data_IF_490533070419
#
_entry.id   IF_490533070419
#
_cell.length_a   1.000
_cell.length_b   1.000
_cell.length_c   1.000
_cell.angle_alpha   90.00
_cell.angle_beta   90.00
_cell.angle_gamma   90.00
#
_symmetry.space_group_name_H-M   'P 1'
#
loop_
_entity.id
_entity.type
_entity.pdbx_description
1 polymer ?
#
# COMPACT_ATOMS: atom_id res chain seq x y z
N UNK A 1 -20.47 -33.01 15.17
CA UNK A 1 -19.89 -32.18 14.60
C UNK A 1 -20.67 -30.82 15.00
N UNK A 2 -19.85 -30.03 15.58
CA UNK A 2 -20.22 -28.63 15.83
C UNK A 2 -20.42 -28.01 14.41
N UNK A 3 -21.65 -26.77 14.47
CA UNK A 3 -21.33 -26.07 12.84
C UNK A 3 -20.46 -24.92 12.98
N UNK A 4 -19.66 -24.98 11.88
CA UNK A 4 -18.55 -24.04 11.72
C UNK A 4 -19.60 -22.85 11.73
N UNK A 5 -19.29 -21.56 12.84
CA UNK A 5 -19.16 -20.49 13.15
C UNK A 5 -19.27 -20.06 11.71
N UNK A 6 -20.15 -19.31 11.13
CA UNK A 6 -20.16 -18.69 9.91
C UNK A 6 -19.19 -17.37 9.98
N UNK A 7 -18.79 -17.42 8.83
CA UNK A 7 -17.40 -16.87 8.55
C UNK A 7 -18.14 -15.76 7.51
N UNK A 8 -18.69 -14.43 8.63
CA UNK A 8 -18.80 -13.56 7.93
C UNK A 8 -17.38 -13.14 6.70
N UNK A 9 -18.10 -12.54 5.37
CA UNK A 9 -17.12 -11.60 4.80
C UNK A 9 -17.00 -10.72 5.26
N UNK A 10 -15.39 -10.06 4.73
CA UNK A 10 -15.06 -8.78 5.15
C UNK A 10 -15.78 -8.07 4.29
N UNK A 11 -16.10 -6.88 4.70
CA UNK A 11 -17.14 -6.01 4.00
C UNK A 11 -16.01 -4.59 3.62
N UNK A 12 -15.79 -3.90 2.85
CA UNK A 12 -15.04 -2.57 2.61
C UNK A 12 -16.79 -1.76 2.76
N UNK A 13 -17.03 -1.08 3.92
CA UNK A 13 -18.36 0.14 4.14
C UNK A 13 -17.45 1.31 2.86
N UNK A 14 -16.53 1.86 2.70
CA UNK A 14 -16.47 2.43 1.62
C UNK A 14 -16.89 2.43 0.13
N UNK A 15 -16.99 1.31 -0.23
CA UNK A 15 -17.59 0.69 -1.46
C UNK A 15 -18.88 -0.18 -1.37
N UNK A 16 -19.58 0.34 -1.14
CA UNK A 16 -21.23 -0.46 -1.29
C UNK A 16 -21.43 -1.65 -0.10
N UNK A 17 -20.51 -2.07 0.25
CA UNK A 17 -20.42 -3.38 1.22
C UNK A 17 -19.52 -4.01 -0.11
N UNK A 18 -18.81 -3.86 -0.47
CA UNK A 18 -17.84 -4.74 -1.12
C UNK A 18 -17.43 -6.51 0.05
N UNK A 19 -17.56 -7.36 -0.43
CA UNK A 19 -17.64 -8.53 0.00
C UNK A 19 -15.98 -8.97 -0.57
N UNK A 20 -15.03 -9.32 0.05
CA UNK A 20 -13.75 -9.44 -0.11
C UNK A 20 -13.03 -10.98 0.86
N UNK A 21 -13.41 -11.83 0.09
CA UNK A 21 -13.48 -13.43 0.96
C UNK A 21 -13.66 -13.60 2.03
N UNK A 22 -13.12 -14.53 3.02
CA UNK A 22 -13.75 -14.96 4.10
C UNK A 22 -12.91 -14.11 5.27
N UNK A 23 -13.55 -12.90 6.16
CA UNK A 23 -12.85 -12.22 7.09
C UNK A 23 -11.85 -13.04 8.37
N UNK A 24 -10.45 -12.56 8.37
CA UNK A 24 -10.18 -13.27 9.48
C UNK A 24 -10.21 -12.97 10.93
N UNK A 25 -10.52 -13.68 11.80
CA UNK A 25 -10.40 -12.70 13.39
C UNK A 25 -8.87 -12.10 13.42
N UNK A 26 -9.53 -10.55 14.24
CA UNK A 26 -8.26 -9.71 14.33
C UNK A 26 -7.14 -11.09 14.83
N UNK A 27 -5.95 -10.86 14.50
CA UNK A 27 -4.73 -11.64 14.85
C UNK A 27 -3.23 -10.75 14.98
N UNK A 28 -3.14 -10.25 15.56
CA UNK A 28 -1.69 -10.39 16.47
C UNK A 28 -1.74 -10.70 17.96
N UNK A 29 -1.05 -11.50 17.91
CA UNK A 29 -1.09 -12.52 19.21
C UNK A 29 0.86 -11.96 19.80
N UNK A 30 1.06 -11.34 18.91
CA UNK A 30 2.69 -10.80 19.06
C UNK A 30 3.11 -11.90 19.62
N UNK A 31 4.64 -12.13 20.54
CA UNK A 31 5.06 -12.95 20.62
C UNK A 31 4.87 -13.82 22.18
N UNK A 32 5.21 -15.08 21.96
CA UNK A 32 5.48 -15.71 23.48
C UNK A 32 6.65 -15.96 23.91
N UNK A 33 7.68 -15.30 23.60
CA UNK A 33 9.22 -15.53 23.68
C UNK A 33 9.97 -14.19 24.33
N UNK A 34 10.76 -14.08 24.83
CA UNK A 34 11.56 -13.22 25.49
C UNK A 34 12.28 -12.62 24.55
N UNK A 35 12.57 -11.17 24.02
CA UNK A 35 13.43 -10.63 22.91
C UNK A 35 14.58 -10.71 23.90
N UNK A 36 15.03 -10.81 24.53
CA UNK A 36 16.50 -11.02 25.09
C UNK A 36 16.65 -12.43 25.46
N UNK A 37 17.27 -12.82 24.57
CA UNK A 37 17.96 -14.28 25.14
C UNK A 37 18.75 -15.02 25.80
N UNK A 38 19.05 -15.15 26.81
CA UNK A 38 20.20 -15.58 27.69
C UNK A 38 21.39 -16.15 26.64
N UNK A 39 22.65 -15.74 26.30
CA UNK A 39 23.38 -16.60 25.55
C UNK A 39 23.61 -16.48 24.69
N UNK A 40 22.63 -15.65 23.75
CA UNK A 40 22.21 -15.34 22.21
C UNK A 40 22.25 -14.66 21.56
N UNK A 41 21.79 -13.18 22.14
CA UNK A 41 21.88 -12.03 22.17
C UNK A 41 20.03 -11.91 22.08
N UNK A 42 20.09 -10.31 21.25
CA UNK A 42 18.34 -9.33 21.03
C UNK A 42 18.22 -10.23 19.99
N UNK A 43 16.79 -10.83 19.33
CA UNK A 43 16.21 -10.94 18.57
C UNK A 43 14.93 -10.32 18.76
N UNK A 44 14.09 -9.88 17.41
CA UNK A 44 12.69 -10.28 17.97
C UNK A 44 12.18 -12.06 17.71
N UNK A 45 11.62 -12.21 18.68
CA UNK A 45 11.20 -14.18 18.21
C UNK A 45 10.28 -13.90 17.57
N UNK A 46 9.89 -15.11 17.07
CA UNK A 46 9.16 -15.38 15.86
C UNK A 46 7.87 -15.23 16.13
N UNK A 47 6.69 -14.40 15.22
CA UNK A 47 5.67 -13.99 15.32
C UNK A 47 4.95 -13.44 14.44
N UNK A 48 3.81 -12.87 14.62
CA UNK A 48 2.87 -12.32 13.87
C UNK A 48 3.14 -10.53 14.32
N UNK A 49 3.43 -9.52 13.95
CA UNK A 49 3.74 -8.46 14.72
C UNK A 49 2.72 -7.41 14.09
N UNK A 50 2.25 -6.36 14.53
CA UNK A 50 2.50 -4.76 14.05
C UNK A 50 3.32 -3.81 13.86
N UNK A 51 3.65 -3.03 12.98
CA UNK A 51 4.69 -2.38 13.24
C UNK A 51 5.16 -1.50 14.78
N UNK A 52 3.89 -1.00 15.41
CA UNK A 52 4.01 -0.90 16.66
C UNK A 52 4.52 -2.20 17.72
N UNK A 53 4.18 -3.27 17.82
CA UNK A 53 4.71 -4.11 18.22
C UNK A 53 6.14 -4.53 17.72
N UNK A 54 6.78 -4.35 16.76
CA UNK A 54 8.26 -3.79 16.19
C UNK A 54 8.73 -3.28 17.52
N UNK A 55 8.38 -1.93 17.73
CA UNK A 55 8.76 -0.61 17.87
C UNK A 55 9.06 -1.20 19.39
N UNK A 56 7.83 -1.91 20.16
CA UNK A 56 8.37 -2.35 21.43
C UNK A 56 9.02 -3.12 21.38
N UNK A 57 8.96 -4.36 20.87
CA UNK A 57 9.93 -5.41 20.82
C UNK A 57 11.61 -4.65 20.86
N UNK A 58 11.48 -4.15 19.68
CA UNK A 58 13.25 -3.14 19.67
C UNK A 58 13.32 -1.78 20.86
N UNK A 59 12.45 -1.68 21.68
CA UNK A 59 12.58 -1.11 23.01
C UNK A 59 13.99 -1.05 24.06
N UNK A 60 14.36 -2.68 24.30
CA UNK A 60 15.09 -2.84 25.53
C UNK A 60 16.22 -2.70 24.49
N UNK A 61 16.47 -2.60 23.65
CA UNK A 61 17.83 -1.73 22.90
C UNK A 61 18.01 -0.62 23.58
N UNK A 62 16.99 0.47 23.57
CA UNK A 62 17.21 1.90 23.62
C UNK A 62 16.79 1.81 25.41
N UNK A 63 16.18 1.14 25.89
CA UNK A 63 16.48 1.24 27.75
C UNK A 63 17.53 0.56 28.25
N UNK A 64 18.46 -0.05 27.77
CA UNK A 64 19.79 -0.65 28.03
C UNK A 64 20.76 0.51 27.78
N UNK A 65 20.52 0.94 26.94
CA UNK A 65 21.51 1.96 26.59
C UNK A 65 20.85 3.74 27.93
N UNK A 66 19.87 3.44 27.98
CA UNK A 66 19.66 4.53 28.92
C UNK A 66 19.24 4.00 30.68
N UNK A 67 19.57 2.98 30.86
CA UNK A 67 19.64 2.68 32.06
C UNK A 67 21.70 2.96 32.47
N UNK A 68 22.14 2.87 31.66
CA UNK A 68 23.82 3.11 31.46
C UNK A 68 24.42 4.34 31.45
N UNK A 69 23.79 5.25 30.72
CA UNK A 69 23.61 6.74 30.34
C UNK A 69 23.84 7.56 32.26
N UNK A 70 24.42 8.13 32.49
CA UNK A 70 24.32 8.87 33.91
C UNK A 70 23.43 10.16 33.25
N UNK A 71 23.03 10.51 34.80
CA UNK A 71 21.49 11.55 34.51
C UNK A 71 21.91 12.86 33.84
N UNK A 72 21.00 13.26 32.96
CA UNK A 72 21.25 14.80 32.72
C UNK A 72 21.73 15.78 33.56
N UNK A 73 22.65 16.79 33.00
CA UNK A 73 22.58 18.03 33.90
C UNK A 73 21.50 18.35 34.20
N UNK A 74 21.26 19.14 35.07
CA UNK A 74 19.99 20.48 35.37
C UNK A 74 20.27 21.18 34.05
N UNK A 75 19.06 21.75 33.31
CA UNK A 75 18.67 22.41 32.31
C UNK A 75 19.53 21.78 31.20
N UNK A 76 19.28 20.13 30.94
CA UNK A 76 19.48 20.09 29.62
C UNK A 76 18.42 18.65 29.61
N UNK A 77 18.07 19.22 28.21
CA UNK A 77 17.58 17.59 27.91
C UNK A 77 17.83 15.98 28.09
N UNK A 78 16.72 15.40 28.87
CA UNK A 78 16.90 14.25 29.21
C UNK A 78 17.48 13.30 28.02
N UNK A 79 18.58 12.14 28.38
CA UNK A 79 19.01 11.41 27.28
C UNK A 79 18.28 10.70 26.72
N UNK A 80 16.29 10.46 27.18
CA UNK A 80 15.92 10.26 26.55
C UNK A 80 15.70 10.72 25.45
N UNK A 81 14.93 11.99 25.59
CA UNK A 81 14.64 12.86 24.57
C UNK A 81 15.69 13.56 23.38
N UNK A 82 16.87 13.25 23.80
CA UNK A 82 18.08 13.78 22.94
C UNK A 82 17.91 12.59 21.86
N UNK A 83 18.19 11.09 22.21
CA UNK A 83 17.82 9.94 21.20
C UNK A 83 16.72 9.65 20.63
N UNK A 84 15.80 10.13 21.28
CA UNK A 84 14.60 10.00 20.13
C UNK A 84 14.53 11.35 19.56
N UNK A 85 15.14 12.36 19.45
CA UNK A 85 15.09 13.44 18.45
C UNK A 85 15.85 13.36 17.61
N UNK A 86 16.81 12.44 17.64
CA UNK A 86 17.83 11.70 16.90
C UNK A 86 17.37 10.82 15.90
N UNK A 87 16.65 9.90 16.51
CA UNK A 87 15.61 8.63 15.79
C UNK A 87 14.51 9.52 15.01
N UNK A 88 13.67 10.69 15.24
CA UNK A 88 13.17 11.54 14.69
C UNK A 88 13.69 12.00 13.79
N UNK A 89 14.93 13.04 12.96
CA UNK A 89 15.63 13.39 12.36
C UNK A 89 16.13 11.72 10.97
N UNK A 90 16.79 11.15 11.79
CA UNK A 90 17.03 10.16 10.76
C UNK A 90 15.95 9.42 10.46
N UNK A 91 14.52 9.54 10.44
CA UNK A 91 13.38 8.74 10.07
C UNK A 91 12.31 10.07 9.15
N UNK A 92 12.50 11.53 9.82
CA UNK A 92 12.57 12.61 8.67
C UNK A 92 13.10 12.29 7.39
N UNK A 93 12.71 13.29 6.14
CA UNK A 93 13.38 13.74 5.13
C UNK A 93 13.59 15.02 5.34
N UNK A 94 15.23 14.86 4.48
CA UNK A 94 15.11 16.64 4.08
C UNK A 94 16.51 17.31 5.48
N UNK A 95 16.26 16.32 6.34
CA UNK A 95 17.69 16.71 7.07
C UNK A 95 19.24 16.18 7.06
N UNK A 96 19.99 16.64 7.57
CA UNK A 96 21.53 15.90 7.18
C UNK A 96 21.49 14.53 8.26
N UNK A 97 20.70 14.46 9.05
CA UNK A 97 20.69 12.99 9.37
C UNK A 97 19.64 12.12 8.79
N UNK A 98 19.02 12.44 7.72
CA UNK A 98 18.02 11.27 7.14
C UNK A 98 18.77 10.29 6.55
N UNK A 99 18.22 8.90 7.03
CA UNK A 99 18.50 7.81 6.32
C UNK A 99 18.12 7.66 4.94
N UNK A 100 17.17 8.38 4.31
CA UNK A 100 16.61 8.18 3.11
C UNK A 100 16.49 9.24 2.44
N UNK A 101 16.71 9.44 1.22
CA UNK A 101 16.67 10.55 0.24
C UNK A 101 15.70 10.66 -1.12
N UNK A 102 14.40 10.42 -0.52
CA UNK A 102 13.27 10.84 -1.55
C UNK A 102 12.99 12.43 -1.96
N UNK A 103 12.88 12.71 -2.42
CA UNK A 103 12.35 14.27 -3.39
C UNK A 103 11.01 13.75 -3.34
N UNK A 104 10.65 14.73 -2.24
CA UNK A 104 9.19 15.26 -2.65
C UNK A 104 8.60 16.24 -3.79
N UNK A 105 10.20 17.07 -4.50
CA UNK A 105 9.87 17.93 -5.81
C UNK A 105 9.41 16.93 -6.73
N UNK A 106 9.59 15.92 -6.76
CA UNK A 106 9.48 14.70 -8.35
C UNK A 106 8.03 14.23 -8.20
N UNK A 107 7.09 14.00 -9.26
CA UNK A 107 5.55 14.02 -8.99
C UNK A 107 5.38 12.15 -8.54
N UNK A 108 6.72 11.64 -9.91
CA UNK A 108 7.06 9.93 -9.38
C UNK A 108 6.98 9.81 -8.03
N UNK A 109 7.81 10.53 -7.10
CA UNK A 109 8.33 9.95 -5.96
C UNK A 109 7.46 10.63 -4.77
N UNK A 110 6.82 11.77 -5.41
CA UNK A 110 5.52 12.75 -3.52
C UNK A 110 5.18 11.48 -2.99
N UNK A 111 4.46 10.79 -3.46
CA UNK A 111 3.88 9.91 -2.73
C UNK A 111 4.36 9.34 -1.53
N UNK A 112 5.68 8.34 -1.83
CA UNK A 112 6.54 7.93 -1.23
C UNK A 112 7.09 8.55 0.06
N UNK A 113 7.91 9.79 -0.66
CA UNK A 113 8.13 11.33 0.13
C UNK A 113 6.76 11.42 1.35
N UNK A 114 6.03 11.23 1.20
CA UNK A 114 4.76 11.58 1.83
C UNK A 114 4.60 10.51 3.03
N UNK A 115 4.34 9.66 2.90
CA UNK A 115 4.68 8.32 3.16
C UNK A 115 5.51 8.06 4.05
N UNK A 116 6.66 8.05 3.36
CA UNK A 116 7.76 8.30 4.58
C UNK A 116 7.89 8.67 5.58
N UNK A 117 7.72 10.61 5.47
CA UNK A 117 7.32 10.91 6.43
C UNK A 117 6.18 10.78 7.28
N UNK A 118 4.77 10.27 6.75
CA UNK A 118 3.77 9.93 7.65
C UNK A 118 4.21 8.45 8.71
N UNK A 119 5.18 7.58 8.10
CA UNK A 119 5.24 6.31 8.66
C UNK A 119 6.39 6.96 9.69
N UNK A 120 7.49 7.66 9.41
CA UNK A 120 8.63 7.79 10.29
C UNK A 120 7.79 8.94 11.54
N UNK A 121 7.12 9.61 11.64
CA UNK A 121 6.20 10.14 12.53
C UNK A 121 5.44 9.41 13.63
N UNK A 122 4.73 8.20 12.87
CA UNK A 122 3.94 7.53 13.59
C UNK A 122 5.27 6.34 14.58
N UNK A 123 6.27 6.00 13.94
CA UNK A 123 7.24 5.52 14.52
C UNK A 123 7.91 5.91 15.81
N UNK A 124 8.03 7.14 15.97
CA UNK A 124 8.54 7.99 16.68
C UNK A 124 7.67 8.30 17.79
N UNK A 125 6.61 8.72 17.52
CA UNK A 125 4.98 8.92 18.32
C UNK A 125 5.52 7.03 19.73
N UNK A 126 5.30 6.09 18.92
CA UNK A 126 5.66 4.57 19.18
C UNK A 126 6.75 4.71 20.28
N UNK A 127 7.49 5.05 19.88
CA UNK A 127 8.79 4.77 20.69
C UNK A 127 8.75 6.04 21.46
N UNK A 128 8.11 7.44 21.79
CA UNK A 128 8.10 7.73 23.05
C UNK A 128 6.81 7.28 23.61
N UNK A 129 5.92 6.49 23.46
CA UNK A 129 4.74 6.20 24.24
C UNK A 129 5.24 5.31 24.58
N UNK A 130 6.32 4.38 24.45
CA UNK A 130 7.27 2.81 25.06
C UNK A 130 7.19 3.20 25.97
N UNK A 131 7.16 2.74 27.17
CA UNK A 131 7.45 2.76 28.29
C UNK A 131 7.67 1.11 29.61
N UNK A 132 7.95 1.44 30.56
CA UNK A 132 8.10 0.25 31.66
C UNK A 132 8.54 -1.22 30.67
N UNK A 133 9.37 -1.39 29.44
CA UNK A 133 9.54 -2.58 28.95
C UNK A 133 11.01 -3.04 29.84
N UNK A 134 10.71 -4.83 30.09
CA UNK A 134 11.42 -5.52 30.65
C UNK A 134 12.74 -5.31 29.39
N UNK A 135 13.81 -5.03 30.51
CA UNK A 135 15.36 -4.89 29.51
C UNK A 135 16.47 -5.98 30.60
N UNK A 136 17.58 -6.00 29.90
CA UNK A 136 18.93 -6.99 30.55
C UNK A 136 19.89 -5.80 30.86
N UNK A 137 20.25 -5.15 32.23
CA UNK A 137 21.83 -4.33 32.44
C UNK A 137 22.52 -4.87 31.50
N UNK A 138 22.69 -5.94 31.90
CA UNK A 138 24.01 -6.74 31.33
C UNK A 138 24.66 -7.05 30.11
N UNK A 139 23.12 -6.85 29.20
CA UNK A 139 23.23 -6.86 27.51
C UNK A 139 24.18 -5.92 26.73
N UNK A 140 24.77 -6.80 25.91
CA UNK A 140 25.84 -6.58 25.08
C UNK A 140 25.54 -7.13 23.62
N UNK A 141 25.52 -6.34 22.44
CA UNK A 141 25.99 -6.43 20.77
C UNK A 141 26.86 -6.14 20.54
N UNK A 142 27.31 -6.69 19.64
CA UNK A 142 28.06 -6.12 18.30
C UNK A 142 26.98 -6.21 17.23
N UNK A 143 26.65 -4.72 17.17
CA UNK A 143 26.04 -4.43 15.91
C UNK A 143 27.23 -4.06 15.10
N UNK A 144 27.00 -4.52 13.28
CA UNK A 144 27.13 -3.99 12.44
C UNK A 144 27.01 -2.18 12.83
N UNK A 145 28.22 -1.44 12.13
CA UNK A 145 27.84 0.25 12.23
C UNK A 145 27.15 0.41 10.88
N UNK A 146 25.76 0.52 10.92
CA UNK A 146 24.76 0.95 9.49
C UNK A 146 25.10 2.71 9.29
N UNK A 147 26.61 3.16 10.01
CA UNK A 147 26.45 4.62 9.46
C UNK A 147 25.63 5.54 9.55
N UNK A 148 24.58 4.95 10.55
CA UNK A 148 23.29 6.45 10.35
C UNK A 148 24.00 7.35 11.52
N UNK A 149 23.62 8.62 10.65
CA UNK A 149 24.51 9.92 11.03
C UNK A 149 23.28 10.24 13.00
N UNK A 150 24.73 10.68 13.67
CA UNK A 150 24.20 11.46 15.05
C UNK A 150 24.03 12.70 14.43
N UNK A 151 23.36 13.48 15.55
CA UNK A 151 22.69 14.74 15.93
C UNK A 151 24.19 15.45 16.61
N UNK A 152 24.74 16.37 16.56
CA UNK A 152 26.45 17.02 17.51
C UNK A 152 25.69 16.11 19.36
N UNK A 153 24.54 17.00 19.06
CA UNK A 153 24.37 16.70 20.60
C UNK A 153 24.10 15.26 20.74
N UNK A 154 23.89 14.35 20.30
CA UNK A 154 23.87 12.63 20.95
C UNK A 154 25.17 12.06 20.56
N UNK A 155 26.13 12.82 19.20
CA UNK A 155 27.45 12.18 19.46
C UNK A 155 28.14 12.64 20.61
N UNK A 156 27.72 13.70 21.23
CA UNK A 156 28.92 14.20 22.57
C UNK A 156 27.98 13.34 24.12
N UNK A 157 27.19 13.29 23.40
CA UNK A 157 26.26 12.10 24.95
C UNK A 157 26.98 10.78 24.91
N UNK A 158 26.48 10.28 23.57
CA UNK A 158 27.28 8.77 23.08
C UNK A 158 28.62 8.57 22.96
N UNK A 159 29.55 9.69 23.26
CA UNK A 159 31.25 9.29 22.83
C UNK A 159 31.71 10.10 24.11
N UNK A 160 30.63 10.69 24.85
CA UNK A 160 31.77 12.01 26.08
C UNK A 160 31.53 10.88 27.23
N UNK A 161 32.01 11.57 28.42
CA UNK A 161 32.41 10.69 29.86
C UNK A 161 30.70 10.06 30.27
N UNK A 162 29.84 10.02 30.09
CA UNK A 162 28.61 9.82 30.13
C UNK A 162 28.28 8.14 30.13
N UNK A 163 29.12 7.89 29.03
CA UNK A 163 28.65 6.80 28.12
C UNK A 163 29.57 5.55 28.18
N UNK A 164 29.53 4.38 27.76
CA UNK A 164 29.78 3.24 27.39
C UNK A 164 30.24 2.88 25.77
N UNK A 165 31.40 2.23 25.39
CA UNK A 165 31.93 2.21 24.85
C UNK A 165 31.08 1.34 23.70
N UNK A 166 30.31 0.25 24.26
CA UNK A 166 29.17 -0.77 23.55
C UNK A 166 27.89 0.11 22.93
N UNK A 167 27.33 0.89 23.93
CA UNK A 167 26.39 1.22 24.04
C UNK A 167 25.80 1.91 22.52
N UNK A 168 26.70 2.87 21.81
CA UNK A 168 26.80 3.23 20.51
C UNK A 168 26.13 2.13 19.71
N UNK A 169 26.81 1.25 19.39
CA UNK A 169 26.82 -0.35 18.73
C UNK A 169 25.35 -0.71 19.08
N UNK A 170 24.51 -0.51 20.63
CA UNK A 170 23.35 -0.53 20.65
C UNK A 170 22.54 0.41 20.14
N UNK A 171 22.64 1.89 20.78
CA UNK A 171 21.67 2.60 19.83
C UNK A 171 21.50 2.54 18.39
N UNK A 172 22.45 2.27 17.60
CA UNK A 172 22.82 2.15 16.41
C UNK A 172 22.23 0.70 15.65
N UNK A 173 22.18 0.02 16.68
CA UNK A 173 21.17 -1.42 16.22
C UNK A 173 19.88 -0.71 16.34
N UNK A 174 19.54 0.30 17.31
CA UNK A 174 18.25 0.64 17.77
C UNK A 174 17.28 1.20 16.58
N UNK A 175 18.40 2.21 16.01
CA UNK A 175 17.86 3.23 15.29
C UNK A 175 18.26 2.26 13.61
N UNK A 176 19.22 1.48 13.50
CA UNK A 176 18.40 0.38 11.99
C UNK A 176 17.47 0.12 12.10
N UNK A 177 16.97 -0.55 13.10
CA UNK A 177 15.77 -1.29 13.14
C UNK A 177 14.76 -0.73 13.09
N UNK A 178 14.32 0.72 13.53
CA UNK A 178 13.33 1.88 13.03
C UNK A 178 13.70 2.20 11.38
N UNK A 179 14.75 2.41 10.95
CA UNK A 179 15.20 2.84 9.75
C UNK A 179 14.44 1.43 8.29
N UNK A 180 14.80 0.48 8.23
CA UNK A 180 13.94 -0.98 8.16
C UNK A 180 12.92 -0.88 8.17
N UNK A 181 12.60 -0.84 9.45
CA UNK A 181 10.96 -1.25 9.60
C UNK A 181 9.92 0.26 8.73
N UNK A 182 10.48 1.42 8.93
CA UNK A 182 10.06 2.44 8.26
C UNK A 182 9.48 2.03 6.69
N UNK A 183 11.09 1.60 6.05
CA UNK A 183 11.61 1.52 4.77
C UNK A 183 10.49 0.37 4.72
N UNK A 184 10.09 -0.86 4.74
CA UNK A 184 9.80 -2.06 4.55
C UNK A 184 8.29 -1.41 4.68
N UNK A 185 7.30 -0.73 5.23
CA UNK A 185 6.26 -0.21 5.23
C UNK A 185 6.25 0.70 4.26
N UNK A 186 6.94 1.40 3.39
CA UNK A 186 6.70 2.52 2.39
C UNK A 186 5.48 1.65 1.82
N UNK A 187 6.03 0.43 0.90
CA UNK A 187 4.20 -0.04 0.11
C UNK A 187 2.89 0.06 0.52
N UNK A 188 2.56 -0.19 1.80
CA UNK A 188 1.10 0.43 2.46
C UNK A 188 0.25 1.39 2.92
N UNK A 189 -0.38 1.02 2.63
CA UNK A 189 -1.28 2.90 2.89
C UNK A 189 -1.64 3.11 3.89
N UNK A 190 -2.32 1.42 4.58
CA UNK A 190 -2.52 1.40 6.09
C UNK A 190 -1.56 0.24 7.08
N UNK A 191 -0.08 0.96 6.81
CA UNK A 191 0.80 0.20 6.89
C UNK A 191 0.85 -0.51 8.93
N UNK A 192 -0.25 0.82 9.65
CA UNK A 192 -0.22 0.31 10.82
C UNK A 192 -0.69 -1.12 11.33
N UNK A 193 -1.42 -1.49 10.07
CA UNK A 193 -2.71 -2.69 10.59
C UNK A 193 -1.81 -4.11 9.77
N UNK A 194 -0.87 -3.66 8.97
CA UNK A 194 -0.03 -4.89 8.13
C UNK A 194 0.61 -5.80 9.26
N UNK A 195 -0.04 -7.12 9.29
CA UNK A 195 0.70 -8.46 10.16
C UNK A 195 2.46 -8.80 9.21
N UNK A 196 2.93 -8.35 10.11
CA UNK A 196 4.91 -8.66 9.51
C UNK A 196 4.92 -10.40 10.12
N UNK A 197 4.85 -11.42 9.27
CA UNK A 197 6.08 -12.75 10.08
C UNK A 197 7.12 -12.28 10.34
N UNK A 198 7.95 -12.57 11.42
CA UNK A 198 9.47 -12.71 12.22
C UNK A 198 9.24 -13.92 11.63
N UNK A 199 10.28 -14.97 11.04
CA UNK A 199 10.49 -16.03 11.12
C UNK A 199 11.49 -16.33 12.05
N UNK A 200 12.00 -17.15 12.36
CA UNK A 200 13.45 -17.62 13.79
C UNK A 200 14.33 -17.80 11.66
N UNK A 201 15.28 -16.90 11.74
CA UNK A 201 16.59 -17.28 10.95
C UNK A 201 17.64 -17.19 11.19
N UNK A 202 18.70 -17.90 10.60
CA UNK A 202 19.91 -18.17 11.15
C UNK A 202 20.99 -16.39 10.79
N UNK A 203 22.08 -16.45 11.68
CA UNK A 203 23.15 -15.44 11.14
C UNK A 203 21.92 -13.90 11.50
N UNK A 204 22.30 -12.70 10.43
CA UNK A 204 22.00 -11.64 10.18
C UNK A 204 20.30 -11.73 10.66
N UNK A 205 19.52 -12.80 9.84
CA UNK A 205 18.29 -12.75 9.65
C UNK A 205 17.07 -12.93 10.92
N UNK A 206 18.17 -13.13 11.88
CA UNK A 206 17.27 -13.84 13.10
C UNK A 206 17.44 -12.27 13.68
N UNK A 207 17.88 -10.99 13.60
CA UNK A 207 17.96 -9.59 14.32
C UNK A 207 16.94 -8.69 13.77
N UNK A 208 15.83 -9.40 13.97
CA UNK A 208 14.38 -8.24 14.10
C UNK A 208 14.56 -8.35 12.54
N UNK A 209 14.54 -6.92 12.07
CA UNK A 209 14.02 -6.38 10.69
C UNK A 209 15.40 -6.36 9.47
N UNK A 210 16.22 -7.00 10.12
CA UNK A 210 16.96 -7.05 9.17
C UNK A 210 17.46 -7.84 8.35
N UNK A 211 16.27 -9.00 7.73
CA UNK A 211 15.83 -9.66 6.94
C UNK A 211 15.85 -8.59 5.74
N UNK A 212 15.42 -7.31 5.53
CA UNK A 212 14.50 -7.04 4.92
C UNK A 212 15.70 -5.93 4.21
N UNK A 213 17.00 -6.19 4.39
CA UNK A 213 18.25 -5.23 4.02
C UNK A 213 18.32 -5.77 2.67
N UNK A 214 18.37 -6.35 1.96
CA UNK A 214 18.89 -6.88 0.87
C UNK A 214 17.70 -5.94 -0.23
N UNK A 215 16.42 -6.60 0.04
CA UNK A 215 15.07 -5.82 -0.67
C UNK A 215 15.03 -4.51 -0.75
N UNK A 216 15.28 -4.13 0.46
CA UNK A 216 15.65 -2.63 0.98
C UNK A 216 16.02 -1.53 0.00
N UNK A 217 17.60 -2.49 -0.11
CA UNK A 217 18.82 -1.62 -0.95
C UNK A 217 17.62 -1.58 -2.14
N UNK A 218 17.87 -2.78 -2.74
CA UNK A 218 16.86 -2.83 -4.39
C UNK A 218 15.70 -1.66 -4.96
N UNK A 219 14.72 -1.70 -3.75
CA UNK A 219 13.56 -1.07 -3.77
C UNK A 219 13.82 0.49 -3.56
N UNK A 220 14.93 0.62 -2.87
CA UNK A 220 15.52 2.08 -2.70
C UNK A 220 16.00 2.54 -4.00
N UNK A 221 17.02 1.88 -4.30
CA UNK A 221 17.69 2.32 -5.82
C UNK A 221 16.89 2.47 -7.33
N UNK A 222 15.82 1.94 -6.94
CA UNK A 222 14.37 1.60 -7.75
C UNK A 222 14.01 3.11 -7.86
N UNK A 223 13.51 3.27 -6.45
CA UNK A 223 12.72 4.64 -6.23
C UNK A 223 13.44 5.65 -6.64
N UNK A 224 15.11 5.49 -6.72
CA UNK A 224 15.46 6.85 -6.54
C UNK A 224 16.61 6.90 -7.87
N UNK A 225 16.59 5.74 -8.61
CA UNK A 225 16.87 5.90 -10.34
C UNK A 225 16.04 6.07 -11.25
N UNK A 226 14.62 5.15 -10.88
CA UNK A 226 13.77 4.77 -12.12
C UNK A 226 12.33 5.49 -11.89
N UNK A 227 11.26 5.40 -12.36
CA UNK A 227 10.46 5.67 -11.89
C UNK A 227 9.70 4.53 -11.22
N UNK A 228 9.15 4.85 -10.38
CA UNK A 228 8.28 3.50 -9.17
C UNK A 228 7.33 3.06 -10.30
N UNK A 229 7.85 1.70 -10.69
CA UNK A 229 7.13 0.74 -11.02
C UNK A 229 6.32 -0.50 -10.10
N UNK A 230 5.20 -0.33 -10.19
CA UNK A 230 4.05 -1.17 -9.43
C UNK A 230 4.58 -2.36 -8.97
N UNK A 231 5.49 -2.84 -10.31
CA UNK A 231 6.25 -4.57 -9.85
C UNK A 231 6.73 -3.97 -8.70
N UNK A 232 7.69 -3.13 -8.74
CA UNK A 232 8.93 -3.09 -7.74
C UNK A 232 7.72 -2.89 -5.96
N UNK A 233 6.68 -2.31 -5.77
CA UNK A 233 6.12 -2.27 -4.93
C UNK A 233 5.88 -3.67 -4.41
N UNK A 234 4.95 -4.28 -5.32
CA UNK A 234 4.39 -5.53 -5.03
C UNK A 234 5.37 -6.35 -4.62
N UNK A 235 6.61 -6.62 -5.54
CA UNK A 235 8.21 -7.27 -4.85
C UNK A 235 8.35 -6.93 -3.45
N UNK A 236 8.61 -5.96 -3.10
CA UNK A 236 9.19 -4.83 -2.08
C UNK A 236 7.80 -5.57 -1.05
N UNK A 237 6.72 -5.52 -1.18
CA UNK A 237 5.79 -5.97 -0.09
C UNK A 237 5.58 -7.03 -0.02
N UNK A 238 6.35 -8.03 -1.49
CA UNK A 238 6.29 -9.84 -0.76
C UNK A 238 7.22 -10.11 -0.27
N UNK A 239 8.65 -9.70 -0.40
CA UNK A 239 9.58 -9.40 0.35
C UNK A 239 9.69 -9.29 1.99
N UNK A 240 8.60 -8.59 2.19
CA UNK A 240 8.13 -8.66 3.58
C UNK A 240 7.29 -9.78 4.18
N UNK A 241 6.45 -10.04 3.55
CA UNK A 241 5.17 -10.79 3.89
C UNK A 241 5.12 -12.09 3.30
N UNK A 242 5.21 -12.52 2.63
CA UNK A 242 5.58 -13.45 1.42
C UNK A 242 6.61 -14.21 0.56
N UNK A 243 7.71 -14.42 1.58
CA UNK A 243 9.21 -14.37 0.64
C UNK A 243 8.88 -15.59 -0.31
N UNK A 244 8.69 -16.34 -0.03
CA UNK A 244 8.69 -17.85 -0.75
C UNK A 244 7.70 -17.41 -1.94
N UNK A 245 7.15 -16.48 -2.35
CA UNK A 245 6.09 -16.08 -3.41
C UNK A 245 6.65 -15.50 -4.66
N UNK A 246 7.05 -16.20 -5.87
CA UNK A 246 7.47 -15.50 -6.75
C UNK A 246 6.15 -14.62 -7.49
N UNK A 247 6.49 -13.20 -8.48
CA UNK A 247 5.51 -12.30 -8.53
C UNK A 247 6.01 -11.84 -9.69
N UNK A 248 6.16 -12.23 -10.94
CA UNK A 248 7.00 -11.47 -12.06
C UNK A 248 5.84 -10.25 -12.59
N UNK A 249 4.33 -10.86 -12.29
CA UNK A 249 3.48 -9.72 -12.91
C UNK A 249 2.36 -9.96 -11.83
N UNK A 250 2.27 -9.47 -10.61
CA UNK A 250 1.80 -9.91 -9.87
C UNK A 250 1.26 -8.00 -9.30
N UNK A 251 -0.02 -7.98 -9.25
CA UNK A 251 -0.21 -6.57 -8.90
C UNK A 251 -0.52 -6.67 -7.09
N UNK A 252 -0.89 -7.76 -6.60
CA UNK A 252 -1.48 -7.91 -5.49
C UNK A 252 -1.11 -9.26 -5.23
N UNK A 253 -1.58 -9.83 -3.63
CA UNK A 253 -1.00 -11.12 -3.49
C UNK A 253 -1.76 -11.42 -2.12
N UNK A 254 -2.15 -12.65 -1.60
CA UNK A 254 -2.78 -13.17 -0.46
C UNK A 254 -1.25 -14.15 0.56
N UNK A 255 -1.43 -13.69 1.79
CA UNK A 255 -0.51 -14.63 2.21
C UNK A 255 -1.35 -14.74 3.77
N UNK A 256 -0.12 -15.94 4.80
CA UNK A 256 -0.99 -16.88 5.96
C UNK A 256 -1.88 -15.46 6.58
N UNK A 257 -1.95 -14.37 6.24
CA UNK A 257 -2.36 -13.39 7.88
C UNK A 257 -3.46 -12.14 6.63
N UNK A 258 -3.49 -12.77 5.79
CA UNK A 258 -4.11 -11.86 4.87
C UNK A 258 -4.07 -11.29 3.34
N UNK A 259 -4.81 -10.69 3.07
CA UNK A 259 -4.82 -9.99 1.48
C UNK A 259 -3.55 -8.87 0.89
N UNK A 260 -3.49 -8.40 0.27
CA UNK A 260 -2.56 -7.30 -0.03
C UNK A 260 -3.21 -7.06 -1.64
N UNK A 261 -4.07 -5.89 -1.86
CA UNK A 261 -4.35 -5.36 -3.39
C UNK A 261 -3.78 -4.47 -3.55
N UNK A 262 -4.02 -3.20 -4.14
CA UNK A 262 -3.76 -1.99 -4.31
C UNK A 262 -5.19 -1.24 -3.89
N UNK A 263 -4.33 0.15 -2.96
CA UNK A 263 -5.19 0.50 -2.35
C UNK A 263 -6.31 1.59 -3.16
N UNK A 264 -6.45 1.56 -4.13
CA UNK A 264 -7.58 2.08 -5.09
C UNK A 264 -8.19 0.98 -5.03
N UNK A 265 -8.54 -0.15 -5.57
CA UNK A 265 -9.66 -1.20 -5.56
C UNK A 265 -10.10 -1.54 -4.41
N UNK A 266 -9.77 -0.96 -2.97
CA UNK A 266 -10.05 -1.33 -2.09
C UNK A 266 -10.40 -0.22 -1.01
N UNK A 267 -10.50 0.84 -1.52
CA UNK A 267 -11.64 2.04 -0.93
C UNK A 267 -10.39 3.10 -0.65
N UNK A 268 -9.35 2.67 -1.16
CA UNK A 268 -7.89 3.82 -0.98
C UNK A 268 -8.37 4.45 -1.90
N UNK A 269 -6.97 6.12 -1.98
CA UNK A 269 -7.06 6.75 -2.96
C UNK A 269 -5.42 6.93 -3.55
N UNK A 270 -4.70 6.20 -2.98
CA UNK A 270 -3.26 5.64 -3.24
C UNK A 270 -3.28 5.74 -5.16
N UNK A 271 -2.24 5.83 -6.22
CA UNK A 271 -1.91 5.58 -6.74
C UNK A 271 -1.28 4.30 -6.84
N UNK A 272 -0.42 4.43 -6.39
CA UNK A 272 1.17 3.38 -6.44
C UNK A 272 0.63 2.51 -4.99
N UNK A 273 0.84 2.94 -3.99
CA UNK A 273 0.13 1.86 -2.51
C UNK A 273 -0.61 1.14 -2.52
N UNK A 274 -0.47 -0.22 -1.81
CA UNK A 274 -0.75 -1.24 -1.36
C UNK A 274 -1.68 -0.81 0.02
N UNK A 275 -2.83 -1.83 0.08
CA UNK A 275 -3.47 -1.90 1.51
C UNK A 275 -3.68 -3.36 1.87
N UNK A 276 -3.61 -3.77 2.82
CA UNK A 276 -3.67 -4.96 3.59
C UNK A 276 -5.17 -4.90 3.99
N UNK A 277 -5.85 -5.77 3.95
CA UNK A 277 -6.44 -6.68 4.05
C UNK A 277 -7.38 -8.37 5.20
N UNK A 278 -7.35 -7.95 6.59
CA UNK A 278 -7.63 -9.05 7.10
C UNK A 278 -8.49 -9.85 6.64
N UNK A 279 -8.38 -10.48 5.23
CA UNK A 279 -8.99 -11.48 5.04
C UNK A 279 -8.52 -12.86 4.27
N UNK A 280 -9.45 -13.89 3.61
CA UNK A 280 -8.74 -14.92 2.86
C UNK A 280 -10.25 -14.75 1.52
N UNK A 281 -9.25 -15.10 0.36
CA UNK A 281 -10.20 -15.00 -0.94
C UNK A 281 -9.78 -16.57 -1.34
N UNK A 282 -8.35 -17.14 -1.46
CA UNK A 282 -8.66 -17.94 -1.74
C UNK A 282 -7.95 -19.49 -0.35
N UNK A 283 -9.26 -20.04 -0.01
CA UNK A 283 -8.47 -20.69 1.09
C UNK A 283 -8.53 -22.26 0.93
N UNK A 284 -7.81 -22.66 -0.50
CA UNK A 284 -7.08 -23.87 -0.84
C UNK A 284 -5.80 -23.67 -0.43
N UNK A 285 -5.66 -22.46 -1.23
CA UNK A 285 -3.77 -21.63 -1.11
C UNK A 285 -3.42 -21.03 -0.23
N UNK A 286 -2.67 -21.02 0.63
CA UNK A 286 -2.43 -20.10 2.19
C UNK A 286 -1.50 -18.53 1.54
N UNK A 287 -0.73 -18.83 0.13
CA UNK A 287 0.01 -17.89 -0.57
C UNK A 287 -0.48 -18.03 -1.66
N UNK A 288 -0.56 -16.73 -2.40
CA UNK A 288 -1.23 -16.98 -3.94
C UNK A 288 -0.72 -15.35 -4.42
N UNK A 289 -0.20 -15.19 -5.57
CA UNK A 289 -0.22 -13.99 -6.33
C UNK A 289 -1.34 -13.99 -7.28
N UNK A 290 -1.96 -12.70 -7.03
CA UNK A 290 -2.86 -11.87 -8.12
C UNK A 290 -2.22 -11.47 -9.54
N UNK A 291 -2.67 -11.66 -10.56
CA UNK A 291 -2.15 -11.15 -11.87
C UNK A 291 -2.98 -10.77 -12.78
N UNK A 292 -2.57 -9.69 -13.39
CA UNK A 292 -3.35 -9.57 -14.98
C UNK A 292 -3.79 -10.51 -15.59
N UNK A 293 -5.01 -10.36 -16.15
CA UNK A 293 -5.45 -11.16 -16.95
C UNK A 293 -5.32 -10.73 -18.29
N UNK A 294 -4.84 -9.61 -18.39
CA UNK A 294 -3.84 -9.07 -19.49
C UNK A 294 -2.47 -8.84 -19.10
N UNK A 295 -1.60 -9.81 -19.44
CA UNK A 295 -0.45 -9.88 -19.25
C UNK A 295 0.32 -8.06 -19.60
N UNK A 296 0.01 -7.93 -20.88
CA UNK A 296 0.31 -6.90 -21.62
C UNK A 296 -0.62 -6.45 -22.61
N UNK A 297 -1.32 -5.18 -22.23
CA UNK A 297 -2.54 -4.66 -22.39
C UNK A 297 -2.21 -3.65 -23.70
N UNK A 298 -0.90 -3.51 -24.26
CA UNK A 298 -1.13 -3.28 -25.14
C UNK A 298 -0.97 -4.23 -26.62
N UNK A 299 -1.51 -5.76 -26.39
CA UNK A 299 -1.12 -6.63 -27.25
C UNK A 299 -2.72 -7.13 -26.74
N UNK A 300 -3.84 -6.87 -25.98
CA UNK A 300 -4.90 -6.92 -25.54
C UNK A 300 -6.16 -6.28 -26.81
N UNK A 301 -6.72 -7.13 -27.47
CA UNK A 301 -7.46 -6.56 -28.41
C UNK A 301 -8.56 -5.63 -28.00
N UNK A 302 -9.12 -4.46 -28.91
CA UNK A 302 -9.39 -3.11 -28.84
C UNK A 302 -10.97 -3.83 -28.69
N UNK A 303 -12.16 -3.84 -28.17
CA UNK A 303 -13.29 -3.51 -28.83
C UNK A 303 -14.03 -1.76 -28.98
N UNK A 304 -14.62 -1.96 -29.29
CA UNK A 304 -15.23 -0.41 -30.15
C UNK A 304 -16.67 -0.18 -29.12
N UNK A 305 -16.32 1.27 -28.70
CA UNK A 305 -17.22 1.97 -27.53
C UNK A 305 -18.70 1.28 -27.91
N UNK A 306 -19.44 1.31 -27.00
CA UNK A 306 -21.21 1.13 -27.60
C UNK A 306 -22.03 2.25 -27.46
N UNK A 307 -22.61 1.98 -28.51
CA UNK A 307 -23.27 3.45 -28.69
C UNK A 307 -24.05 3.97 -27.35
N UNK A 308 -23.92 5.70 -28.08
CA UNK A 308 -24.20 6.10 -26.53
C UNK A 308 -25.88 5.58 -26.58
N UNK A 309 -26.40 6.08 -25.10
CA UNK A 309 -28.00 5.36 -24.95
C UNK A 309 -28.83 6.83 -25.14
N UNK A 310 -29.58 6.56 -26.16
CA UNK A 310 -30.95 7.40 -26.33
C UNK A 310 -31.28 8.10 -25.34
N UNK A 311 -31.45 7.73 -24.32
CA UNK A 311 -32.32 8.23 -23.31
C UNK A 311 -31.87 9.23 -22.47
N UNK A 312 -32.01 10.73 -22.93
CA UNK A 312 -31.89 11.46 -22.08
C UNK A 312 -33.12 11.86 -20.87
N UNK A 313 -32.56 12.19 -19.72
CA UNK A 313 -33.19 11.93 -18.74
C UNK A 313 -33.94 10.77 -17.94
N UNK A 314 -33.69 11.03 -16.46
CA UNK A 314 -34.26 10.28 -15.91
C UNK A 314 -34.50 8.68 -15.52
N UNK A 315 -33.77 7.84 -15.39
CA UNK A 315 -33.75 6.67 -15.52
C UNK A 315 -32.12 5.63 -14.66
N UNK A 316 -31.18 6.79 -14.34
CA UNK A 316 -29.77 6.51 -13.55
C UNK A 316 -30.18 5.83 -12.34
N UNK A 317 -31.43 5.71 -11.72
CA UNK A 317 -31.58 5.16 -10.69
C UNK A 317 -32.23 3.81 -10.43
N UNK A 318 -32.36 3.02 -11.69
CA UNK A 318 -33.27 1.78 -11.78
C UNK A 318 -31.92 0.37 -11.98
N UNK A 319 -31.39 0.59 -12.07
CA UNK A 319 -29.99 -0.33 -12.18
C UNK A 319 -29.18 -0.74 -10.61
N UNK A 320 -30.16 -0.57 -9.85
CA UNK A 320 -29.56 -0.93 -8.17
C UNK A 320 -29.06 -2.04 -8.28
N UNK A 321 -27.55 -1.94 -8.01
CA UNK A 321 -26.79 -3.05 -7.57
C UNK A 321 -26.82 -4.08 -6.48
N UNK A 322 -27.41 -5.21 -6.44
CA UNK A 322 -27.75 -6.27 -5.67
C UNK A 322 -26.88 -6.73 -4.55
N UNK A 323 -25.37 -7.05 -5.38
CA UNK A 323 -24.55 -7.94 -4.38
C UNK A 323 -23.19 -7.26 -5.52
N UNK A 324 -21.96 -7.22 -4.37
CA UNK A 324 -20.54 -7.29 -5.19
C UNK A 324 -19.68 -8.01 -4.71
N UNK A 325 -19.02 -8.38 -5.47
CA UNK A 325 -17.31 -9.36 -4.44
C UNK A 325 -16.28 -9.70 -5.25
N UNK A 326 -15.23 -9.67 -4.14
CA UNK A 326 -14.33 -10.48 -5.11
C UNK A 326 -14.11 -12.00 -5.28
N UNK A 327 -14.33 -12.30 -6.52
CA UNK A 327 -13.64 -13.60 -6.76
C UNK A 327 -12.80 -14.13 -7.60
N UNK A 328 -12.66 -15.57 -7.40
CA UNK A 328 -11.03 -16.01 -8.01
C UNK A 328 -11.78 -16.56 -9.49
N UNK A 329 -11.16 -17.06 -10.44
CA UNK A 329 -11.21 -17.38 -11.90
C UNK A 329 -11.18 -18.82 -11.17
N UNK A 330 -12.14 -19.81 -11.47
CA UNK A 330 -12.27 -20.89 -11.18
C UNK A 330 -11.82 -22.25 -11.73
N UNK A 331 -10.96 -21.08 -13.09
CA UNK A 331 -10.30 -22.52 -13.97
C UNK A 331 -9.16 -22.12 -13.75
N UNK A 332 -8.02 -21.60 -12.85
CA UNK A 332 -6.88 -21.59 -11.86
C UNK A 332 -6.56 -23.01 -11.75
N UNK A 333 -5.81 -23.99 -11.85
CA UNK A 333 -5.10 -25.27 -11.80
C UNK A 333 -4.43 -24.81 -10.00
N UNK A 334 -5.74 -25.54 -9.21
CA UNK A 334 -5.54 -25.59 -7.44
C UNK A 334 -4.58 -25.51 -6.96
N UNK A 335 -3.70 -26.12 -7.60
CA UNK A 335 -1.96 -26.29 -7.10
C UNK A 335 -1.29 -25.17 -7.48
N UNK A 336 -1.45 -24.08 -8.37
CA UNK A 336 -1.14 -22.97 -9.09
C UNK A 336 -1.09 -21.93 -7.86
N UNK A 337 0.24 -21.42 -7.73
CA UNK A 337 0.35 -19.99 -6.61
C UNK A 337 0.01 -18.73 -7.39
N UNK A 338 -0.56 -19.43 -8.63
CA UNK A 338 -0.93 -17.67 -9.29
C UNK A 338 -2.55 -18.02 -9.49
N UNK A 339 -3.20 -16.33 -9.40
CA UNK A 339 -4.61 -16.33 -9.56
C UNK A 339 -5.03 -14.88 -10.37
N UNK A 340 -5.93 -15.12 -11.17
CA UNK A 340 -6.86 -14.34 -11.28
C UNK A 340 -8.09 -13.73 -10.12
N UNK A 341 -7.60 -12.38 -10.01
CA UNK A 341 -9.22 -12.13 -9.35
C UNK A 341 -10.32 -11.06 -10.29
N UNK A 342 -11.14 -11.40 -9.67
CA UNK A 342 -11.73 -10.77 -10.55
C UNK A 342 -13.09 -9.51 -9.53
N UNK A 343 -13.74 -8.62 -10.01
CA UNK A 343 -14.18 -8.06 -8.96
C UNK A 343 -16.16 -8.34 -10.07
N UNK A 344 -17.02 -9.02 -8.84
CA UNK A 344 -18.01 -9.65 -9.61
C UNK A 344 -19.23 -8.61 -9.26
N UNK A 345 -20.12 -8.28 -9.99
CA UNK A 345 -21.12 -7.50 -9.54
C UNK A 345 -22.52 -7.92 -10.26
N UNK A 346 -23.61 -8.04 -9.36
CA UNK A 346 -25.28 -8.41 -9.37
C UNK A 346 -26.17 -7.58 -9.65
N UNK A 347 -26.83 -6.99 -10.88
CA UNK A 347 -27.60 -6.06 -10.54
C UNK A 347 -28.97 -6.27 -10.39
N UNK A 348 -30.35 -5.92 -10.22
CA UNK A 348 -31.92 -5.93 -9.84
C UNK A 348 -32.14 -6.66 -11.19
N UNK A 349 -32.09 -5.73 -12.47
CA UNK A 349 -32.14 -6.21 -13.58
C UNK A 349 -32.05 -8.05 -13.77
N UNK A 350 -31.16 -8.58 -13.51
CA UNK A 350 -30.11 -10.22 -13.21
C UNK A 350 -29.22 -9.74 -14.42
N UNK A 351 -28.55 -8.75 -14.55
CA UNK A 351 -27.69 -8.79 -15.24
C UNK A 351 -25.91 -8.78 -14.29
N UNK A 352 -24.92 -9.59 -14.91
CA UNK A 352 -24.10 -9.03 -13.82
C UNK A 352 -22.43 -8.73 -14.94
N UNK A 353 -22.03 -8.50 -14.06
CA UNK A 353 -20.44 -8.08 -14.72
C UNK A 353 -19.39 -8.23 -13.96
N UNK A 354 -17.93 -9.10 -14.79
CA UNK A 354 -16.99 -9.43 -14.34
C UNK A 354 -16.01 -8.42 -14.46
N UNK A 355 -14.92 -8.44 -13.87
CA UNK A 355 -13.52 -6.91 -14.62
C UNK A 355 -12.70 -7.61 -13.75
N UNK A 356 -11.53 -7.76 -14.63
CA UNK A 356 -10.71 -8.05 -13.65
C UNK A 356 -9.80 -6.64 -12.68
N UNK A 357 -9.92 -7.56 -11.32
CA UNK A 357 -8.97 -6.42 -10.28
C UNK A 357 -7.69 -5.70 -10.61
N UNK A 358 -7.27 -6.43 -11.67
CA UNK A 358 -5.45 -6.19 -12.08
C UNK A 358 -5.71 -4.98 -13.14
N UNK A 359 -6.97 -4.91 -13.87
CA UNK A 359 -6.89 -3.77 -15.01
C UNK A 359 -7.62 -3.14 -14.02
N UNK A 360 -8.50 -2.96 -13.24
CA UNK A 360 -8.90 -1.74 -12.70
C UNK A 360 -7.68 -1.02 -11.95
N UNK A 361 -6.69 -1.63 -11.29
CA UNK A 361 -5.76 -0.83 -10.81
C UNK A 361 -4.95 -0.42 -11.69
N UNK A 362 -4.74 -0.95 -13.13
CA UNK A 362 -3.84 -0.39 -13.87
C UNK A 362 -4.84 0.92 -14.76
N UNK A 363 -6.10 0.87 -14.56
CA UNK A 363 -6.74 1.87 -15.60
C UNK A 363 -6.86 3.26 -14.26
N UNK A 364 -6.81 2.84 -12.90
CA UNK A 364 -6.65 3.84 -12.51
C UNK A 364 -5.13 4.40 -12.10
N UNK A 365 -4.34 3.90 -12.19
CA UNK A 365 -2.68 4.22 -12.41
C UNK A 365 -2.27 5.14 -13.40
N UNK A 366 -3.40 5.18 -14.49
CA UNK A 366 -2.89 5.38 -16.18
C UNK A 366 -4.39 6.40 -16.01
N UNK A 367 -4.91 6.76 -15.08
CA UNK A 367 -5.90 7.79 -14.80
C UNK A 367 -5.52 8.84 -14.41
N UNK A 368 -5.90 10.25 -15.15
CA UNK A 368 -6.03 11.00 -15.02
C UNK A 368 -7.26 12.08 -13.94
N UNK A 369 -6.89 12.89 -12.96
CA UNK A 369 -7.74 13.19 -11.78
C UNK A 369 -7.96 14.85 -12.67
N UNK A 370 -9.19 15.70 -12.49
CA UNK A 370 -9.61 16.28 -12.83
C UNK A 370 -10.71 17.10 -11.94
N UNK A 371 -9.94 18.39 -11.37
CA UNK A 371 -10.75 19.28 -10.31
C UNK A 371 -11.03 20.38 -10.62
N UNK A 372 -12.33 20.98 -9.43
CA UNK A 372 -12.98 21.93 -9.40
C UNK A 372 -11.74 23.27 -10.01
N UNK A 373 -12.06 24.12 -11.38
CA UNK A 373 -11.02 25.30 -11.46
C UNK A 373 -11.38 26.46 -10.79
N UNK A 374 -11.12 27.53 -10.25
CA UNK A 374 -12.09 28.67 -9.62
C UNK A 374 -11.61 29.60 -10.49
N UNK A 375 -11.33 29.70 -11.85
CA UNK A 375 -10.56 30.69 -12.87
C UNK A 375 -12.22 30.60 -13.88
N UNK A 376 -13.23 31.85 -14.13
CA UNK A 376 -14.15 32.07 -14.95
C UNK A 376 -13.70 32.02 -16.52
N UNK A 377 -13.08 31.16 -16.47
CA UNK A 377 -12.83 31.38 -18.09
C UNK A 377 -13.97 30.82 -18.62
N UNK A 378 -14.43 31.53 -20.09
CA UNK A 378 -15.57 31.05 -21.13
C UNK A 378 -15.50 29.54 -21.37
N UNK A 379 -16.32 29.08 -20.34
CA UNK A 379 -16.43 27.52 -21.20
C UNK A 379 -16.34 27.08 -22.74
N UNK A 380 -15.25 26.27 -23.40
CA UNK A 380 -15.62 26.11 -24.38
C UNK A 380 -17.46 24.88 -24.47
N UNK A 381 -18.33 24.64 -24.75
CA UNK A 381 -19.11 23.78 -24.83
C UNK A 381 -18.38 22.55 -25.42
N UNK A 382 -18.30 21.75 -24.42
CA UNK A 382 -17.60 20.22 -24.78
C UNK A 382 -18.57 19.51 -25.29
N UNK A 383 -18.23 19.10 -26.21
CA UNK A 383 -19.86 17.76 -27.47
C UNK A 383 -18.92 16.32 -27.29
N UNK A 384 -19.84 15.99 -26.31
CA UNK A 384 -19.18 14.50 -25.22
C UNK A 384 -20.57 13.43 -25.97
N UNK A 385 -20.14 12.32 -25.80
CA UNK A 385 -21.37 11.13 -26.22
C UNK A 385 -21.39 10.52 -24.78
N UNK A 386 -22.65 11.00 -24.01
CA UNK A 386 -23.13 10.40 -22.50
C UNK A 386 -22.91 9.22 -23.00
N UNK A 387 -22.90 7.92 -21.61
CA UNK A 387 -23.09 6.68 -21.47
C UNK A 387 -23.34 6.51 -20.04
N UNK A 388 -24.76 5.66 -19.61
CA UNK A 388 -24.36 4.93 -18.59
C UNK A 388 -23.66 4.20 -17.85
N UNK A 389 -23.16 4.12 -17.16
CA UNK A 389 -21.95 3.09 -16.44
C UNK A 389 -22.38 1.53 -16.59
N UNK A 390 -23.70 1.53 -16.43
CA UNK A 390 -24.56 -0.10 -16.36
C UNK A 390 -24.55 -0.57 -18.32
N UNK A 391 -25.09 0.17 -19.01
CA UNK A 391 -25.29 0.42 -20.36
C UNK A 391 -23.97 -0.05 -21.23
N UNK A 392 -22.53 0.90 -20.49
CA UNK A 392 -21.15 0.45 -20.92
C UNK A 392 -20.81 -0.68 -20.27
N UNK A 393 -20.90 -1.31 -19.51
CA UNK A 393 -20.37 -2.30 -18.82
C UNK A 393 -20.94 -3.93 -19.31
N UNK A 394 -22.35 -3.60 -19.66
CA UNK A 394 -23.33 -4.85 -19.80
C UNK A 394 -22.54 -5.17 -21.28
N UNK A 395 -22.25 -4.34 -22.13
CA UNK A 395 -21.54 -4.46 -23.46
C UNK A 395 -19.82 -5.08 -23.44
N UNK A 396 -19.10 -5.20 -22.41
CA UNK A 396 -18.03 -5.73 -21.95
C UNK A 396 -18.18 -7.08 -21.59
N UNK A 397 -17.17 -7.61 -22.68
CA UNK A 397 -17.11 -8.89 -22.76
C UNK A 397 -15.86 -8.89 -22.36
N UNK A 398 -14.85 -10.58 -21.70
CA UNK A 398 -14.17 -10.89 -21.20
C UNK A 398 -12.92 -11.00 -22.59
N UNK A 399 -13.15 -10.19 -23.46
CA UNK A 399 -12.26 -10.72 -24.43
C UNK A 399 -11.40 -9.05 -25.19
N UNK A 400 -11.76 -8.35 -24.45
CA UNK A 400 -11.03 -7.21 -25.04
C UNK A 400 -11.03 -6.01 -23.87
N UNK A 401 -10.32 -4.82 -24.52
CA UNK A 401 -10.39 -3.70 -23.41
C UNK A 401 -11.13 -2.32 -24.35
N UNK A 402 -12.45 -1.70 -23.87
CA UNK A 402 -13.14 -0.74 -24.62
C UNK A 402 -12.13 0.22 -24.87
N UNK A 403 -12.60 1.07 -26.21
CA UNK A 403 -11.67 2.02 -26.95
C UNK A 403 -12.38 2.55 -27.96
N UNK A 404 -12.19 3.93 -28.67
CA UNK A 404 -13.04 4.49 -29.89
C UNK A 404 -11.86 4.39 -30.55
N UNK A 405 -12.03 3.96 -32.30
CA UNK A 405 -11.01 4.07 -33.15
C UNK A 405 -11.15 5.42 -33.71
N UNK A 406 -12.85 5.71 -33.98
CA UNK A 406 -13.23 7.37 -34.31
C UNK A 406 -12.57 8.17 -33.27
N UNK A 407 -12.61 7.89 -32.26
CA UNK A 407 -11.92 9.18 -31.34
C UNK A 407 -13.18 9.90 -30.58
N UNK A 408 -13.15 10.87 -29.68
CA UNK A 408 -14.16 11.88 -29.68
C UNK A 408 -14.08 11.72 -27.89
N UNK A 409 -15.02 12.46 -26.99
CA UNK A 409 -15.08 12.60 -25.98
C UNK A 409 -16.55 11.50 -25.56
N UNK A 410 -16.09 10.62 -24.70
CA UNK A 410 -16.94 10.06 -24.12
C UNK A 410 -17.55 10.16 -22.39
N UNK A 411 -17.90 10.71 -22.02
CA UNK A 411 -18.71 10.85 -20.21
C UNK A 411 -19.37 9.47 -20.05
N UNK A 412 -19.24 8.70 -19.05
CA UNK A 412 -19.80 7.90 -18.23
C UNK A 412 -20.21 8.30 -17.18
N UNK A 413 -21.05 8.37 -16.68
CA UNK A 413 -22.25 8.59 -15.76
C UNK A 413 -21.59 7.15 -14.50
N UNK A 414 -21.48 7.28 -13.66
CA UNK A 414 -21.32 6.07 -12.62
C UNK A 414 -22.20 6.81 -11.55
N UNK A 415 -23.16 5.37 -10.85
CA UNK A 415 -23.64 6.04 -9.98
C UNK A 415 -23.41 5.59 -8.22
N UNK A 416 -22.11 4.92 -8.36
CA UNK A 416 -21.10 4.86 -7.68
C UNK A 416 -19.88 4.39 -7.81
N UNK A 417 -18.80 4.32 -6.61
CA UNK A 417 -17.40 4.52 -6.86
C UNK A 417 -17.18 2.64 -7.44
N UNK A 418 -17.98 1.54 -7.23
CA UNK A 418 -17.65 0.33 -7.61
C UNK A 418 -17.91 0.54 -8.95
N UNK A 419 -19.01 1.46 -9.79
CA UNK A 419 -19.26 1.36 -11.36
C UNK A 419 -17.55 2.00 -11.79
N UNK A 420 -17.46 2.96 -11.11
CA UNK A 420 -16.37 3.90 -11.83
C UNK A 420 -15.38 2.76 -11.96
N UNK A 421 -14.45 1.98 -10.45
CA UNK A 421 -14.34 0.94 -10.63
C UNK A 421 -14.03 0.38 -11.78
N UNK A 422 -14.95 -0.57 -11.72
CA UNK A 422 -15.20 -1.30 -13.16
C UNK A 422 -15.04 -0.85 -14.22
N UNK A 423 -15.82 0.61 -14.83
CA UNK A 423 -14.78 1.02 -16.05
C UNK A 423 -13.59 1.54 -16.30
N UNK A 424 -13.03 1.54 -14.95
CA UNK A 424 -11.15 2.03 -15.31
C UNK A 424 -10.75 0.25 -15.71
N UNK A 425 -11.53 -0.44 -14.81
CA UNK A 425 -11.12 -1.63 -15.84
C UNK A 425 -11.26 -2.59 -17.04
N UNK A 426 -12.47 -2.04 -17.31
CA UNK A 426 -13.09 -2.10 -18.89
C UNK A 426 -12.30 -1.50 -19.80
N UNK A 427 -11.55 -0.46 -19.77
CA UNK A 427 -11.15 0.90 -20.75
C UNK A 427 -10.01 1.03 -20.84
N UNK A 428 -9.37 0.97 -22.21
CA UNK A 428 -8.28 0.57 -22.34
C UNK A 428 -7.23 1.93 -21.68
N UNK A 429 -6.14 1.55 -21.11
CA UNK A 429 -5.56 2.73 -20.47
C UNK A 429 -5.13 4.00 -20.79
N UNK A 430 -5.27 4.72 -21.90
CA UNK A 430 -4.53 5.11 -22.63
C UNK A 430 -5.00 7.21 -22.17
N UNK A 431 -6.23 7.36 -22.14
CA UNK A 431 -6.33 8.69 -22.14
C UNK A 431 -7.79 8.50 -21.04
N UNK A 432 -7.82 8.36 -19.81
CA UNK A 432 -9.18 8.05 -19.02
C UNK A 432 -8.82 9.34 -17.61
N UNK A 433 -10.26 10.26 -17.77
CA UNK A 433 -10.03 11.24 -16.75
C UNK A 433 -11.11 11.15 -15.69
N UNK A 434 -10.71 11.08 -14.07
CA UNK A 434 -11.62 10.45 -13.37
C UNK A 434 -11.91 11.91 -13.19
N UNK A 435 -12.97 12.41 -13.26
CA UNK A 435 -13.91 13.97 -12.26
C UNK A 435 -13.77 13.65 -10.60
N UNK A 436 -13.27 14.76 -10.07
CA UNK A 436 -13.10 14.89 -8.83
C UNK A 436 -14.36 15.46 -8.60
N UNK A 437 -15.27 14.97 -7.34
CA UNK A 437 -16.37 15.96 -6.66
C UNK A 437 -16.46 17.22 -6.72
N UNK A 438 -17.74 17.58 -7.29
CA UNK A 438 -18.02 18.90 -7.52
C UNK A 438 -17.31 19.40 -8.86
N UNK A 439 -16.75 18.72 -10.01
CA UNK A 439 -15.63 19.41 -11.18
C UNK A 439 -16.87 18.96 -11.94
N UNK A 440 -16.62 19.63 -12.78
CA UNK A 440 -17.60 19.68 -14.06
C UNK A 440 -16.76 19.02 -15.67
N UNK A 441 -17.52 18.79 -16.41
CA UNK A 441 -17.11 18.69 -17.94
C UNK A 441 -15.53 19.64 -18.56
N UNK A 442 -16.34 21.09 -17.68
CA UNK A 442 -14.93 21.75 -18.34
C UNK A 442 -13.62 22.15 -18.09
N UNK A 443 -13.55 21.10 -16.61
CA UNK A 443 -12.54 21.20 -15.44
C UNK A 443 -11.64 19.80 -16.43
N UNK A 444 -12.16 19.48 -17.14
CA UNK A 444 -11.22 18.38 -18.61
C UNK A 444 -10.19 18.84 -19.21
N UNK A 445 -10.39 20.21 -19.75
CA UNK A 445 -10.06 21.18 -20.24
C UNK A 445 -8.63 20.98 -20.27
N UNK A 446 -7.53 20.35 -20.68
CA UNK A 446 -5.92 20.58 -21.04
C UNK A 446 -5.62 19.03 -20.06
N UNK A 447 -6.53 18.90 -19.55
CA UNK A 447 -6.31 17.16 -18.75
C UNK A 447 -6.42 15.89 -19.77
N UNK A 448 -5.14 15.39 -18.90
CA UNK A 448 -4.99 13.69 -19.81
C UNK A 448 -4.36 14.13 -21.55
N UNK A 449 -4.27 13.26 -21.71
CA UNK A 449 -3.36 13.37 -23.52
C UNK A 449 -4.23 14.13 -24.64
N UNK A 450 -3.77 15.13 -25.39
CA UNK A 450 -4.53 15.94 -25.66
C UNK A 450 -3.91 16.08 -27.49
N UNK A 451 -4.20 14.87 -27.60
CA UNK A 451 -3.92 14.23 -29.21
C UNK A 451 -4.93 14.69 -30.16
N UNK A 452 -5.08 14.76 -31.14
CA UNK A 452 -6.40 14.97 -32.10
C UNK A 452 -6.88 13.48 -32.78
N UNK A 453 -7.83 13.14 -32.49
CA UNK A 453 -8.23 12.13 -32.89
C UNK A 453 -8.45 10.93 -31.76
N UNK A 454 -7.68 11.33 -30.87
CA UNK A 454 -7.85 10.35 -29.62
C UNK A 454 -8.60 10.02 -28.97
N UNK A 455 -9.54 8.80 -28.23
CA UNK A 455 -10.64 8.86 -27.35
C UNK A 455 -10.19 9.15 -26.03
N UNK A 456 -11.26 10.21 -25.46
CA UNK A 456 -11.29 11.02 -24.19
C UNK A 456 -11.99 10.12 -23.56
N UNK A 457 -12.18 9.29 -22.40
CA UNK A 457 -12.84 8.41 -21.32
C UNK A 457 -12.97 9.71 -20.23
N UNK A 458 -14.14 10.51 -19.66
CA UNK A 458 -14.12 10.87 -18.64
C UNK A 458 -15.74 9.94 -17.92
N UNK A 459 -14.82 9.87 -16.40
CA UNK A 459 -15.49 9.02 -16.08
C UNK A 459 -16.22 10.11 -14.89
N UNK A 460 -17.64 10.44 -14.39
CA UNK A 460 -17.81 10.68 -13.55
C UNK A 460 -18.94 9.92 -12.44
N UNK A 461 -19.24 10.17 -11.24
CA UNK A 461 -19.92 9.48 -10.26
C UNK A 461 -21.25 10.95 -10.28
N UNK A 462 -22.50 10.29 -10.56
CA UNK A 462 -23.92 11.14 -10.40
C UNK A 462 -24.11 11.07 -8.97
#
# INVERSE_FOLDING_TARGET
MSPILGTQPFQVTGLQNLSIGRALPHVPTGHDGSTIVKGTGWSLPSGAYTARQIVEGCAPLLETVLHHLSPSPPNQPSAREMLLDNLASNLALGTRESSLEVSAKDASRKEFAAQAVKIGKTLVTYARETKDVSFDPDYAIRSPCEGHLLKPAVTLLMFGPRSLGHLMQMYNEYLHQMVLLRDALLPFDNYEEVVIPITAGEGKQRLGMRFTESNRMSFIAELMTKLTTQKAVVRSAQSLLARDLAADNAYGFQYRYGVILPAAVVGGQSLRLLRYIPAIIDDATPEVSFEYEFADYYTTPRIDVPQPSQSSNSDATQHGLTDCSFAIDGRTDSKSTTRILHLQKSYANGNCSTIDVGQISRGWRYSYKASAQSSKSASKKVVASVHSAADFLASFGSTGLITDKEGGVHLIQCSNNLELLACLGAIYPDNIIVLDEGATLADTEGVGQSLPGEPRFILQIT
#
